data_IF_017597827208
#
_entry.id   IF_017597827208
#
_cell.length_a   1.000
_cell.length_b   1.000
_cell.length_c   1.000
_cell.angle_alpha   90.00
_cell.angle_beta   90.00
_cell.angle_gamma   90.00
#
_symmetry.space_group_name_H-M   'P 1'
#
loop_
_entity.id
_entity.type
_entity.pdbx_description
1 polymer ?
#
# COMPACT_ATOMS: atom_id res chain seq x y z
N UNK A 1 -17.40 -2.89 19.49
CA UNK A 1 -16.15 -4.10 20.07
C UNK A 1 -15.50 -3.90 19.24
N UNK A 2 -13.94 -3.29 19.25
CA UNK A 2 -12.85 -3.36 18.13
C UNK A 2 -12.82 -5.14 17.85
N UNK A 3 -12.76 -5.54 16.58
CA UNK A 3 -12.60 -6.84 16.19
C UNK A 3 -10.89 -7.32 16.76
N UNK A 4 -10.67 -7.95 16.77
CA UNK A 4 -9.26 -8.49 17.01
C UNK A 4 -8.99 -8.21 15.95
N UNK A 5 -7.15 -8.03 16.27
CA UNK A 5 -6.43 -8.55 14.64
C UNK A 5 -6.04 -9.63 14.49
N UNK A 6 -6.03 -9.79 12.85
CA UNK A 6 -5.80 -11.22 12.59
C UNK A 6 -4.74 -12.04 13.22
N UNK A 7 -3.84 -11.54 13.00
CA UNK A 7 -2.54 -12.07 13.29
C UNK A 7 -2.64 -12.57 14.96
N UNK A 8 -3.12 -11.70 15.65
CA UNK A 8 -3.50 -12.05 17.60
C UNK A 8 -4.10 -13.23 17.28
N UNK A 9 -5.28 -13.04 16.71
CA UNK A 9 -6.49 -14.20 16.75
C UNK A 9 -5.63 -15.48 16.18
N UNK A 10 -4.95 -15.36 15.35
CA UNK A 10 -4.12 -17.10 14.96
C UNK A 10 -3.02 -17.32 15.97
N UNK A 11 -2.49 -16.16 16.35
CA UNK A 11 -1.49 -16.82 17.59
C UNK A 11 -1.94 -17.27 18.67
N UNK A 12 -3.05 -16.77 19.36
CA UNK A 12 -4.07 -17.37 20.19
C UNK A 12 -4.43 -18.97 19.70
N UNK A 13 -4.89 -19.07 18.62
CA UNK A 13 -5.43 -20.60 18.71
C UNK A 13 -4.39 -20.91 18.16
N UNK A 14 -3.38 -21.15 17.70
CA UNK A 14 -2.44 -21.62 17.32
C UNK A 14 -1.71 -22.30 18.61
N UNK A 15 -1.54 -21.21 19.62
CA UNK A 15 -0.96 -21.73 21.21
C UNK A 15 -2.08 -22.75 21.71
N UNK A 16 -3.25 -22.45 21.52
CA UNK A 16 -4.39 -23.49 21.98
C UNK A 16 -4.20 -24.76 21.78
N UNK A 17 -3.97 -24.67 20.26
CA UNK A 17 -3.53 -26.13 19.37
C UNK A 17 -1.91 -26.36 19.97
N UNK A 18 -1.47 -25.78 20.80
CA UNK A 18 -0.04 -26.59 20.88
C UNK A 18 1.23 -26.50 19.96
N UNK A 19 0.85 -25.82 19.24
CA UNK A 19 1.76 -25.53 17.35
C UNK A 19 2.37 -24.44 17.59
N UNK A 20 3.96 -24.60 16.90
CA UNK A 20 4.51 -23.64 17.22
C UNK A 20 4.64 -22.44 16.34
N UNK A 21 5.54 -21.24 16.05
CA UNK A 21 5.09 -20.60 14.72
C UNK A 21 5.73 -21.30 13.60
N UNK A 22 6.88 -21.86 13.91
CA UNK A 22 8.01 -22.88 12.78
C UNK A 22 6.59 -23.85 12.09
N UNK A 23 6.19 -24.48 13.20
CA UNK A 23 4.95 -25.65 12.82
C UNK A 23 4.02 -25.54 11.80
N UNK A 24 3.29 -24.05 12.08
CA UNK A 24 1.88 -22.93 11.17
C UNK A 24 2.74 -22.64 9.93
N UNK A 25 3.84 -22.30 10.23
CA UNK A 25 4.60 -21.26 8.93
C UNK A 25 4.68 -22.08 7.81
N UNK A 26 5.33 -23.37 8.32
CA UNK A 26 6.10 -24.51 7.51
C UNK A 26 4.40 -25.46 6.71
N UNK A 27 3.41 -25.35 7.23
CA UNK A 27 1.89 -25.80 7.03
C UNK A 27 1.73 -25.08 5.61
N UNK A 28 1.82 -23.22 5.91
CA UNK A 28 1.44 -21.88 4.93
C UNK A 28 2.50 -21.67 3.73
N UNK A 29 3.78 -22.49 3.87
CA UNK A 29 4.53 -21.98 2.98
C UNK A 29 5.10 -20.74 3.41
N UNK A 30 5.11 -20.16 4.49
CA UNK A 30 6.08 -18.95 4.71
C UNK A 30 7.07 -19.59 5.82
N UNK A 31 8.58 -18.78 6.27
CA UNK A 31 9.36 -18.67 6.54
C UNK A 31 8.26 -18.12 8.13
N UNK A 32 9.19 -18.72 9.40
CA UNK A 32 9.36 -18.75 11.17
C UNK A 32 9.20 -16.78 11.23
N UNK A 33 10.04 -15.94 10.60
CA UNK A 33 10.22 -15.29 11.22
C UNK A 33 8.97 -13.92 10.18
N UNK A 34 8.46 -14.65 8.90
CA UNK A 34 7.31 -14.21 8.41
C UNK A 34 5.96 -14.13 9.15
N UNK A 35 5.80 -15.59 9.54
CA UNK A 35 4.84 -15.73 10.23
C UNK A 35 4.64 -14.65 11.60
N UNK A 36 6.13 -14.88 12.29
CA UNK A 36 5.95 -14.39 13.64
C UNK A 36 5.46 -12.54 13.55
N UNK A 37 6.27 -11.95 12.39
CA UNK A 37 5.39 -10.76 11.58
C UNK A 37 4.34 -10.25 11.35
N UNK A 38 3.59 -11.37 10.94
CA UNK A 38 2.21 -11.69 10.47
C UNK A 38 1.52 -12.00 12.19
N UNK A 39 1.89 -12.31 13.36
CA UNK A 39 1.29 -12.65 14.04
C UNK A 39 1.17 -11.41 14.94
N UNK A 40 2.08 -10.56 14.92
CA UNK A 40 2.49 -9.22 15.63
C UNK A 40 1.97 -8.04 14.48
N UNK A 41 1.32 -8.34 13.74
CA UNK A 41 0.66 -7.33 12.82
C UNK A 41 1.32 -6.93 11.87
N UNK A 42 2.40 -6.91 11.71
CA UNK A 42 3.42 -6.32 11.23
C UNK A 42 3.71 -6.63 9.59
N UNK A 43 3.19 -7.62 8.88
CA UNK A 43 3.42 -8.22 7.85
C UNK A 43 1.88 -8.40 7.68
N UNK A 44 1.33 -8.53 6.52
CA UNK A 44 0.03 -9.28 5.93
C UNK A 44 0.62 -10.26 4.95
N UNK A 45 -0.84 -11.38 5.14
CA UNK A 45 0.15 -12.81 3.87
C UNK A 45 -1.55 -12.44 3.18
N UNK A 46 -0.67 -13.62 2.16
CA UNK A 46 -1.67 -13.88 0.71
C UNK A 46 -3.09 -13.90 1.30
N UNK A 47 -4.28 -13.64 0.85
CA UNK A 47 -5.57 -14.93 0.58
C UNK A 47 -5.13 -16.28 0.42
N UNK A 48 -4.49 -16.30 -0.94
CA UNK A 48 -4.03 -17.78 -1.39
C UNK A 48 -4.05 -18.53 -0.08
N UNK A 49 -2.94 -18.60 0.75
CA UNK A 49 -2.82 -19.20 2.19
C UNK A 49 -3.98 -19.39 2.91
N UNK A 50 -4.98 -18.75 2.60
CA UNK A 50 -6.02 -18.29 3.81
C UNK A 50 -6.85 -19.93 4.06
N UNK A 51 -7.25 -20.86 2.96
CA UNK A 51 -7.60 -21.97 3.38
C UNK A 51 -6.77 -23.05 4.25
N UNK A 52 -5.45 -23.71 3.74
CA UNK A 52 -4.42 -23.81 4.35
C UNK A 52 -4.04 -23.47 5.68
N UNK A 53 -4.29 -22.00 6.38
CA UNK A 53 -4.07 -21.75 7.11
C UNK A 53 -5.45 -21.79 8.11
N UNK A 54 -6.63 -21.93 7.71
CA UNK A 54 -7.90 -22.11 8.44
C UNK A 54 -7.52 -23.89 8.66
N UNK A 55 -7.69 -24.37 7.87
CA UNK A 55 -7.19 -25.97 8.11
C UNK A 55 -6.40 -26.49 9.24
N UNK A 56 -4.62 -26.01 9.20
CA UNK A 56 -4.08 -26.28 10.64
C UNK A 56 -4.34 -25.44 11.68
N UNK A 57 -5.28 -24.23 11.50
CA UNK A 57 -6.10 -24.29 12.98
C UNK A 57 -7.69 -24.72 13.15
N UNK A 58 -8.23 -25.81 12.79
CA UNK A 58 -9.27 -26.54 12.73
C UNK A 58 -10.43 -25.59 12.76
N UNK A 59 -10.77 -24.68 11.44
CA UNK A 59 -11.46 -23.22 11.82
C UNK A 59 -11.81 -23.45 10.22
N UNK A 60 -13.04 -22.80 9.71
CA UNK A 60 -13.50 -22.62 8.41
C UNK A 60 -12.96 -21.14 8.27
N UNK A 61 -12.39 -20.87 6.67
CA UNK A 61 -12.21 -19.29 6.00
C UNK A 61 -12.77 -18.86 6.98
N UNK A 62 -14.21 -18.86 7.02
CA UNK A 62 -15.23 -17.15 7.28
C UNK A 62 -14.84 -17.43 8.78
N UNK A 63 -15.07 -18.45 9.54
CA UNK A 63 -14.80 -18.39 11.04
C UNK A 63 -13.30 -17.68 11.36
N UNK A 64 -12.21 -18.32 10.74
CA UNK A 64 -11.31 -17.30 10.36
C UNK A 64 -10.94 -15.67 10.15
N UNK A 65 -11.71 -15.50 9.10
CA UNK A 65 -12.44 -14.14 8.94
C UNK A 65 -12.78 -13.20 9.94
N UNK A 66 -13.93 -13.85 10.30
CA UNK A 66 -14.75 -13.66 10.96
C UNK A 66 -14.12 -13.39 12.76
N UNK A 67 -13.09 -14.15 13.46
CA UNK A 67 -12.14 -14.58 14.58
C UNK A 67 -13.38 -15.07 15.75
N UNK A 68 -14.51 -16.37 14.61
CA UNK A 68 -14.93 -17.12 15.65
C UNK A 68 -14.23 -18.47 15.97
N UNK A 69 -13.93 -19.05 17.43
CA UNK A 69 -13.48 -20.15 17.20
C UNK A 69 -14.48 -21.28 17.35
N UNK A 70 -15.32 -21.37 16.24
CA UNK A 70 -15.98 -22.73 16.08
C UNK A 70 -14.78 -24.13 15.48
N UNK A 71 -14.50 -24.29 16.14
CA UNK A 71 -13.88 -25.91 15.27
C UNK A 71 -15.06 -26.28 14.35
N UNK A 72 -14.12 -26.90 13.42
CA UNK A 72 -14.88 -27.52 12.34
C UNK A 72 -13.98 -28.41 11.43
N UNK A 73 -14.47 -29.80 11.02
CA UNK A 73 -13.61 -31.23 10.90
C UNK A 73 -13.87 -30.80 8.88
N UNK A 74 -14.23 -29.38 8.50
CA UNK A 74 -14.59 -29.17 7.06
C UNK A 74 -13.50 -28.81 6.81
N UNK A 75 -13.26 -29.46 5.44
CA UNK A 75 -11.43 -29.37 4.77
C UNK A 75 -12.36 -27.93 4.11
N UNK A 76 -11.33 -26.86 3.93
CA UNK A 76 -11.39 -25.74 3.15
C UNK A 76 -10.83 -26.03 1.88
N UNK A 77 -11.55 -25.83 1.06
CA UNK A 77 -10.87 -26.18 -0.37
C UNK A 77 -9.89 -24.44 -0.89
N UNK A 78 -9.17 -24.75 -1.36
CA UNK A 78 -8.37 -24.26 -2.15
C UNK A 78 -9.57 -23.00 -3.05
N UNK A 79 -9.24 -21.22 -3.06
CA UNK A 79 -9.79 -20.23 -3.50
C UNK A 79 -9.39 -20.40 -4.56
N UNK A 80 -10.16 -20.08 -5.70
CA UNK A 80 -10.07 -20.17 -7.69
C UNK A 80 -9.67 -18.12 -7.37
N UNK A 81 -8.89 -18.14 -7.81
CA UNK A 81 -7.92 -16.43 -7.95
C UNK A 81 -9.00 -15.61 -9.18
N UNK A 82 -9.75 -16.38 -10.06
CA UNK A 82 -10.40 -15.87 -10.93
C UNK A 82 -12.17 -15.42 -10.07
N UNK A 83 -12.11 -16.57 -9.99
CA UNK A 83 -13.15 -16.00 -8.96
C UNK A 83 -13.28 -14.74 -7.99
N UNK A 84 -12.00 -14.66 -7.20
CA UNK A 84 -11.55 -13.26 -6.30
C UNK A 84 -11.91 -12.30 -7.03
N UNK A 85 -11.18 -12.44 -8.20
CA UNK A 85 -11.35 -11.22 -9.16
C UNK A 85 -12.17 -10.87 -9.97
N UNK A 86 -12.96 -11.60 -10.14
CA UNK A 86 -14.28 -11.49 -10.96
C UNK A 86 -15.36 -10.69 -9.59
N UNK A 87 -14.86 -11.22 -8.63
CA UNK A 87 -16.03 -10.86 -7.05
C UNK A 87 -15.63 -9.56 -7.04
N UNK A 88 -14.36 -8.64 -7.03
CA UNK A 88 -14.07 -7.57 -6.70
C UNK A 88 -14.01 -6.48 -7.52
N UNK A 89 -14.46 -7.11 -9.24
CA UNK A 89 -14.64 -6.31 -9.86
C UNK A 89 -15.90 -5.91 -9.79
N UNK A 90 -16.85 -7.09 -10.01
CA UNK A 90 -18.54 -6.98 -9.43
C UNK A 90 -19.06 -6.11 -8.53
N UNK A 91 -18.31 -6.47 -7.53
CA UNK A 91 -18.82 -5.57 -6.22
C UNK A 91 -18.64 -4.21 -6.72
N UNK A 92 -17.21 -3.98 -6.94
CA UNK A 92 -16.86 -2.31 -6.89
C UNK A 92 -18.20 -1.49 -8.37
N UNK A 93 -18.06 -2.40 -8.83
CA UNK A 93 -19.19 -1.98 -10.24
C UNK A 93 -20.75 -1.49 -9.90
N UNK A 94 -20.92 -2.73 -8.92
CA UNK A 94 -22.35 -2.86 -8.03
C UNK A 94 -22.21 -1.43 -7.44
N UNK A 95 -21.58 -1.29 -7.06
CA UNK A 95 -21.54 0.18 -6.00
C UNK A 95 -21.42 0.96 -7.40
N UNK A 96 -21.10 1.43 -7.99
CA UNK A 96 -20.58 2.31 -9.00
C UNK A 96 -19.32 3.33 -8.86
N UNK A 97 -18.49 2.28 -8.35
CA UNK A 97 -17.23 2.98 -8.07
C UNK A 97 -16.21 3.12 -9.03
N UNK A 98 -15.19 3.83 -9.56
CA UNK A 98 -14.49 3.98 -9.98
C UNK A 98 -12.94 2.88 -9.22
N UNK A 99 -12.22 2.79 -9.83
CA UNK A 99 -11.29 1.73 -9.32
C UNK A 99 -10.42 2.38 -8.27
N UNK A 100 -10.07 4.02 -8.55
CA UNK A 100 -9.64 5.12 -7.90
C UNK A 100 -10.31 4.90 -6.46
N UNK A 101 -11.35 5.36 -6.30
CA UNK A 101 -12.24 5.67 -5.39
C UNK A 101 -12.14 3.96 -4.42
N UNK A 102 -12.56 3.32 -5.31
CA UNK A 102 -12.27 1.70 -4.55
C UNK A 102 -11.19 2.10 -3.78
N UNK A 103 -9.90 2.08 -4.21
CA UNK A 103 -8.57 1.95 -3.94
C UNK A 103 -8.52 2.42 -2.49
N UNK A 104 -8.94 4.06 -2.70
CA UNK A 104 -8.91 5.16 -1.37
C UNK A 104 -9.78 4.58 -0.47
N UNK A 105 -11.16 4.47 -0.31
CA UNK A 105 -12.17 3.19 0.61
C UNK A 105 -11.61 1.84 0.95
N UNK A 106 -10.70 1.37 0.12
CA UNK A 106 -10.31 0.13 1.03
C UNK A 106 -8.82 0.23 1.18
N UNK A 107 -8.24 1.25 1.33
CA UNK A 107 -6.50 1.55 1.85
C UNK A 107 -5.69 0.86 0.41
N UNK A 108 -5.83 0.97 -0.49
CA UNK A 108 -5.13 0.09 -1.40
C UNK A 108 -4.51 0.68 -2.45
N UNK A 109 -3.74 1.04 -2.99
CA UNK A 109 -3.31 1.25 -4.47
C UNK A 109 -4.17 1.06 -5.32
N UNK A 110 -4.28 2.20 -6.43
CA UNK A 110 -4.97 1.69 -8.11
C UNK A 110 -4.35 0.80 -8.30
N UNK A 111 -2.96 0.65 -8.70
CA UNK A 111 -2.60 -0.59 -8.99
C UNK A 111 -2.98 -1.84 -8.85
N UNK A 112 -2.26 -2.16 -7.33
CA UNK A 112 -3.18 -3.04 -6.70
C UNK A 112 -4.27 -3.22 -7.16
N UNK A 113 -5.33 -2.22 -6.82
CA UNK A 113 -6.77 -2.88 -7.19
C UNK A 113 -7.11 -3.48 -8.33
N UNK A 114 -6.46 -3.07 -9.96
CA UNK A 114 -6.05 -3.11 -11.15
C UNK A 114 -5.68 -4.80 -11.26
N UNK A 115 -4.85 -4.87 -10.53
CA UNK A 115 -3.92 -6.14 -10.21
C UNK A 115 -4.86 -7.05 -10.01
N UNK A 116 -5.68 -7.00 -8.97
CA UNK A 116 -6.11 -7.81 -8.33
C UNK A 116 -7.31 -8.39 -9.48
N UNK A 117 -8.33 -7.29 -9.90
CA UNK A 117 -9.54 -7.19 -10.91
C UNK A 117 -8.91 -7.76 -12.00
N UNK A 118 -7.59 -7.84 -12.65
CA UNK A 118 -7.31 -8.58 -13.77
C UNK A 118 -6.70 -10.16 -13.44
N UNK A 119 -6.60 -10.17 -12.45
CA UNK A 119 -6.29 -11.90 -11.81
C UNK A 119 -4.51 -11.64 -12.12
N UNK A 120 -3.72 -10.38 -11.88
CA UNK A 120 -2.50 -10.82 -12.15
C UNK A 120 -2.00 -10.89 -10.29
N UNK A 121 -2.28 -10.56 -9.71
CA UNK A 121 -1.92 -10.90 -8.08
C UNK A 121 -3.28 -11.07 -7.62
N UNK A 122 -3.07 -12.02 -6.29
CA UNK A 122 -4.43 -11.84 -4.91
C UNK A 122 -4.16 -10.94 -4.24
N UNK A 123 -5.44 -10.35 -2.95
CA UNK A 123 -5.34 -9.68 -2.21
C UNK A 123 -4.52 -10.46 -1.12
N UNK A 124 -4.51 -9.70 0.04
CA UNK A 124 -4.04 -10.31 1.27
C UNK A 124 -4.65 -10.26 2.13
N UNK A 125 -5.14 -11.02 3.73
CA UNK A 125 -6.40 -11.38 4.49
C UNK A 125 -6.64 -9.98 5.07
N UNK A 126 -5.71 -8.68 5.01
CA UNK A 126 -5.85 -7.97 5.95
C UNK A 126 -6.49 -6.75 5.06
N UNK A 127 -6.51 -6.91 3.49
CA UNK A 127 -7.11 -6.61 2.62
C UNK A 127 -8.95 -6.78 2.18
N UNK A 128 -9.10 -7.93 2.40
CA UNK A 128 -10.46 -8.65 2.87
C UNK A 128 -10.95 -8.02 3.84
N UNK A 129 -10.41 -7.87 4.94
CA UNK A 129 -10.34 -7.62 6.42
C UNK A 129 -11.28 -6.18 6.06
N UNK A 130 -10.35 -5.32 5.30
CA UNK A 130 -10.54 -3.80 4.93
C UNK A 130 -11.91 -3.94 4.08
N UNK A 131 -12.54 -4.61 3.49
CA UNK A 131 -13.64 -4.43 2.56
C UNK A 131 -14.63 -5.03 3.27
N UNK A 132 -14.66 -6.02 4.22
CA UNK A 132 -15.77 -6.19 5.54
C UNK A 132 -15.70 -4.78 6.14
N UNK A 133 -14.46 -4.19 6.40
CA UNK A 133 -15.30 -3.21 7.52
C UNK A 133 -15.63 -2.23 6.79
N UNK A 134 -15.09 -1.27 5.82
CA UNK A 134 -15.22 -0.62 4.88
C UNK A 134 -16.41 -0.67 4.33
N UNK A 135 -17.09 -1.80 3.92
CA UNK A 135 -18.18 -2.03 2.67
C UNK A 135 -19.47 -2.84 3.03
N UNK A 136 -19.25 -3.46 4.93
CA UNK A 136 -20.30 -4.44 5.08
C UNK A 136 -19.94 -5.49 4.51
N UNK A 137 -19.28 -6.08 3.89
CA UNK A 137 -19.59 -7.55 2.92
C UNK A 137 -19.10 -8.46 3.88
N UNK A 138 -20.03 -9.43 3.57
CA UNK A 138 -19.42 -10.91 4.03
C UNK A 138 -18.43 -11.35 3.24
N UNK A 139 -17.05 -11.88 3.83
CA UNK A 139 -16.16 -12.89 3.30
C UNK A 139 -16.72 -13.43 2.19
N UNK A 140 -17.69 -14.60 2.37
CA UNK A 140 -18.25 -15.21 1.37
C UNK A 140 -18.68 -14.48 -0.24
N UNK A 141 -19.03 -13.55 0.08
CA UNK A 141 -19.60 -12.34 -1.41
C UNK A 141 -18.45 -12.19 -2.50
N UNK A 142 -17.09 -12.71 -1.85
CA UNK A 142 -15.46 -11.75 -2.21
C UNK A 142 -15.20 -13.30 -2.63
N UNK A 143 -14.84 -14.55 -1.95
CA UNK A 143 -14.22 -15.82 -1.79
C UNK A 143 -14.96 -16.53 -2.31
N UNK A 144 -16.31 -16.94 -2.61
CA UNK A 144 -16.82 -18.20 -3.39
C UNK A 144 -18.23 -17.40 -4.30
N UNK A 145 -17.83 -18.34 -5.45
CA UNK A 145 -18.94 -17.87 -6.66
C UNK A 145 -20.37 -17.66 -6.27
N UNK A 146 -20.88 -16.49 -6.58
CA UNK A 146 -22.02 -15.76 -6.28
C UNK A 146 -22.51 -15.94 -7.49
N UNK A 147 -24.01 -16.32 -7.23
CA UNK A 147 -24.98 -16.79 -8.24
C UNK A 147 -25.23 -15.61 -9.21
N UNK A 148 -25.43 -14.36 -8.66
CA UNK A 148 -25.76 -12.87 -9.31
C UNK A 148 -24.46 -12.48 -10.27
N UNK A 149 -23.67 -13.30 -9.75
CA UNK A 149 -22.15 -12.87 -11.06
C UNK A 149 -22.22 -13.72 -12.33
N UNK A 150 -22.75 -14.79 -12.12
CA UNK A 150 -23.22 -16.72 -13.10
C UNK A 150 -24.16 -15.60 -14.17
N UNK A 151 -24.56 -14.95 -14.30
CA UNK A 151 -25.75 -14.79 -15.58
C UNK A 151 -25.18 -12.88 -15.85
N UNK A 152 -23.96 -12.77 -15.50
CA UNK A 152 -23.30 -11.54 -16.14
C UNK A 152 -22.30 -11.31 -17.65
N UNK A 153 -22.74 -10.29 -18.33
CA UNK A 153 -21.77 -10.27 -19.05
C UNK A 153 -19.88 -10.00 -19.00
N UNK A 154 -20.26 -9.44 -17.39
CA UNK A 154 -18.42 -8.92 -16.42
C UNK A 154 -17.40 -10.15 -16.54
N UNK A 155 -18.46 -11.78 -16.35
CA UNK A 155 -17.84 -12.88 -16.54
C UNK A 155 -17.50 -13.57 -18.00
N UNK A 156 -17.92 -12.73 -19.02
CA UNK A 156 -17.69 -13.01 -20.28
C UNK A 156 -16.24 -12.03 -20.81
N UNK A 157 -16.54 -10.80 -20.40
CA UNK A 157 -15.76 -9.80 -20.65
C UNK A 157 -13.81 -10.36 -20.17
N UNK A 158 -14.03 -10.72 -18.68
CA UNK A 158 -13.02 -11.09 -17.90
C UNK A 158 -12.08 -12.43 -18.75
N UNK A 159 -13.18 -13.60 -19.20
CA UNK A 159 -12.86 -14.46 -19.87
C UNK A 159 -12.14 -14.14 -20.91
N UNK A 160 -12.72 -13.76 -21.73
CA UNK A 160 -12.10 -12.89 -22.97
C UNK A 160 -10.99 -11.81 -22.77
N UNK A 161 -10.62 -11.14 -21.55
CA UNK A 161 -9.06 -10.60 -21.84
C UNK A 161 -9.81 -9.05 -21.99
N UNK A 162 -10.95 -8.75 -21.98
CA UNK A 162 -11.49 -7.36 -22.95
C UNK A 162 -11.93 -6.71 -21.74
N UNK A 163 -11.24 -6.60 -20.43
CA UNK A 163 -11.41 -5.18 -19.46
C UNK A 163 -10.40 -4.02 -20.40
N UNK A 164 -11.28 -3.92 -21.72
CA UNK A 164 -10.88 -2.43 -22.30
C UNK A 164 -10.89 -1.34 -21.35
N UNK A 165 -10.24 -0.74 -20.67
CA UNK A 165 -10.30 0.89 -20.15
C UNK A 165 -11.27 1.95 -20.83
N UNK A 166 -12.27 2.07 -20.40
CA UNK A 166 -13.08 3.28 -21.51
C UNK A 166 -11.77 4.35 -21.25
N UNK A 167 -11.09 4.71 -22.39
CA UNK A 167 -10.40 6.05 -22.65
C UNK A 167 -11.70 6.99 -22.13
N UNK A 168 -11.80 8.09 -21.75
CA UNK A 168 -12.28 9.39 -21.83
C UNK A 168 -11.90 9.76 -23.13
N UNK A 169 -12.81 9.40 -24.06
CA UNK A 169 -13.06 10.28 -25.48
C UNK A 169 -13.96 11.41 -24.97
N UNK A 170 -14.01 12.15 -24.17
CA UNK A 170 -15.25 13.21 -24.30
C UNK A 170 -14.43 14.87 -24.30
N UNK A 171 -14.28 15.03 -25.42
CA UNK A 171 -14.50 16.64 -25.83
C UNK A 171 -13.42 17.72 -25.69
N UNK A 172 -11.97 17.72 -25.80
CA UNK A 172 -11.51 19.53 -25.99
C UNK A 172 -10.79 18.93 -27.79
N UNK A 173 -11.52 18.97 -28.78
CA UNK A 173 -11.57 19.00 -30.15
C UNK A 173 -12.74 19.69 -30.83
N UNK A 174 -12.56 21.15 -30.47
CA UNK A 174 -13.32 21.67 -31.47
C UNK A 174 -13.56 23.01 -30.79
N UNK A 175 -12.08 23.47 -30.41
CA UNK A 175 -11.87 24.92 -29.63
C UNK A 175 -10.80 25.30 -30.07
N UNK A 176 -10.05 25.56 -31.29
CA UNK A 176 -8.59 25.67 -31.58
C UNK A 176 -9.19 25.72 -33.26
N UNK A 177 -9.87 26.73 -33.63
CA UNK A 177 -10.01 26.88 -35.34
C UNK A 177 -11.66 28.47 -35.04
N UNK A 178 -11.58 29.29 -34.54
CA UNK A 178 -12.07 30.39 -34.96
C UNK A 178 -10.57 31.60 -33.84
N UNK A 179 -9.71 31.83 -34.54
CA UNK A 179 -8.81 32.39 -34.47
C UNK A 179 -8.04 33.15 -35.42
N UNK A 180 -8.61 32.85 -36.63
CA UNK A 180 -8.03 33.72 -38.16
C UNK A 180 -8.74 34.62 -38.84
N UNK A 181 -8.75 35.21 -37.99
CA UNK A 181 -9.13 37.32 -39.02
C UNK A 181 -8.58 37.87 -38.88
N UNK A 182 -7.40 37.97 -39.19
CA UNK A 182 -6.63 39.28 -39.99
C UNK A 182 -7.43 40.37 -40.33
N UNK A 183 -6.99 41.73 -39.36
CA UNK A 183 -7.03 42.79 -39.86
C UNK A 183 -5.28 43.18 -39.70
N UNK A 184 -5.34 43.36 -41.19
CA UNK A 184 -3.71 44.24 -41.16
C UNK A 184 -4.38 45.32 -41.34
N UNK A 185 -3.68 46.44 -40.78
CA UNK A 185 -3.85 47.77 -41.83
C UNK A 185 -3.72 49.00 -41.08
N UNK A 186 -3.17 49.40 -40.47
CA UNK A 186 -2.84 51.20 -40.14
C UNK A 186 -2.38 51.03 -38.84
N UNK A 187 -1.16 51.17 -38.94
CA UNK A 187 -0.19 52.51 -39.53
C UNK A 187 -0.04 53.96 -38.55
N UNK A 188 0.45 53.99 -37.54
CA UNK A 188 1.69 54.84 -36.89
C UNK A 188 3.30 54.39 -35.99
N UNK A 189 3.85 54.29 -36.55
CA UNK A 189 5.17 54.29 -35.80
C UNK A 189 5.29 55.65 -35.10
N UNK A 190 5.63 55.02 -33.00
CA UNK A 190 6.22 56.32 -32.64
C UNK A 190 6.95 55.74 -31.20
N UNK A 191 8.11 55.29 -31.34
CA UNK A 191 8.82 54.59 -30.38
C UNK A 191 8.47 55.76 -29.08
N UNK A 192 8.37 55.06 -27.86
CA UNK A 192 8.67 55.89 -26.52
C UNK A 192 9.36 54.82 -25.33
N UNK A 193 10.66 54.74 -25.82
CA UNK A 193 11.87 54.85 -24.29
C UNK A 193 11.70 53.76 -23.19
N UNK A 194 12.60 53.01 -23.00
CA UNK A 194 13.01 52.56 -22.15
C UNK A 194 13.53 53.66 -21.28
N UNK A 195 13.17 53.31 -19.54
CA UNK A 195 13.34 53.55 -18.30
C UNK A 195 14.28 52.71 -17.53
N UNK A 196 15.68 53.59 -18.19
CA UNK A 196 17.06 52.96 -17.18
C UNK A 196 17.41 54.19 -16.39
N UNK A 197 16.98 55.05 -15.21
CA UNK A 197 17.12 55.85 -14.49
C UNK A 197 18.97 55.09 -14.18
N UNK A 198 19.77 55.03 -14.51
CA UNK A 198 21.23 55.28 -13.84
C UNK A 198 21.58 56.70 -13.81
N UNK A 199 21.90 56.59 -12.25
CA UNK A 199 23.10 57.91 -12.01
C UNK A 199 23.80 56.92 -11.39
N UNK A 200 25.17 57.78 -11.67
CA UNK A 200 26.36 56.64 -11.74
C UNK A 200 27.32 57.15 -10.59
N UNK A 201 28.34 56.07 -10.46
CA UNK A 201 29.88 56.69 -9.72
C UNK A 201 30.16 56.87 -8.16
N UNK A 202 30.29 55.47 -7.41
CA UNK A 202 32.02 55.30 -7.42
C UNK A 202 32.57 56.40 -6.31
N UNK A 203 33.92 56.19 -5.93
CA UNK A 203 34.16 55.06 -5.14
C UNK A 203 35.32 55.87 -3.85
N UNK A 204 35.19 55.03 -3.10
CA UNK A 204 36.85 55.13 -2.49
C UNK A 204 37.00 55.63 -1.18
N UNK A 205 37.93 54.73 -0.17
CA UNK A 205 38.68 55.72 0.61
C UNK A 205 37.60 56.53 2.01
N UNK A 206 38.28 55.99 3.60
CA UNK A 206 39.25 54.86 3.98
C UNK A 206 39.45 55.11 5.42
N UNK A 207 40.36 53.63 5.87
CA UNK A 207 41.15 54.20 7.56
C UNK A 207 40.43 53.46 8.82
N UNK A 208 41.02 52.20 8.81
CA UNK A 208 41.31 51.83 9.73
C UNK A 208 40.79 51.34 11.29
N UNK A 209 41.29 50.04 12.01
CA UNK A 209 42.09 49.67 11.53
C UNK A 209 42.12 48.23 12.99
N UNK A 210 42.84 46.58 12.53
CA UNK A 210 43.29 45.85 13.13
C UNK A 210 43.30 45.94 14.89
N UNK A 211 42.90 44.41 14.83
CA UNK A 211 44.09 43.67 15.54
C UNK A 211 44.28 42.11 15.41
N UNK A 212 44.77 41.39 14.69
CA UNK A 212 45.01 40.36 14.76
C UNK A 212 45.70 39.77 15.83
N UNK A 213 45.85 38.26 16.48
CA UNK A 213 46.29 37.38 16.44
C UNK A 213 45.88 35.86 16.85
N UNK A 214 46.49 35.16 16.21
CA UNK A 214 45.96 33.76 15.83
C UNK A 214 47.17 33.19 16.49
N UNK A 215 47.48 31.97 17.05
CA UNK A 215 47.02 31.02 17.37
C UNK A 215 47.65 30.23 18.82
N UNK A 216 47.09 28.98 19.24
CA UNK A 216 48.02 27.93 19.65
C UNK A 216 47.22 26.61 20.17
N UNK A 217 48.43 25.59 19.76
CA UNK A 217 48.32 24.29 20.13
C UNK A 217 48.18 24.13 21.81
N UNK A 218 47.89 22.59 21.70
CA UNK A 218 48.24 21.93 23.19
C UNK A 218 47.11 20.33 23.57
N UNK A 219 48.05 19.17 22.51
CA UNK A 219 47.81 17.94 23.14
C UNK A 219 49.13 17.58 23.18
N UNK A 220 49.62 16.29 24.40
CA UNK A 220 49.34 15.52 24.73
C UNK A 220 49.81 15.83 26.52
N UNK A 221 49.21 14.44 27.35
CA UNK A 221 50.09 13.46 28.36
C UNK A 221 49.60 12.77 28.96
N UNK A 222 48.96 11.67 29.31
CA UNK A 222 49.21 10.53 29.87
C UNK A 222 49.24 10.71 31.45
N UNK A 223 48.87 9.63 32.05
CA UNK A 223 49.29 8.07 32.65
C UNK A 223 48.21 7.42 33.67
N UNK A 224 48.50 6.25 33.45
CA UNK A 224 48.15 5.33 34.52
C UNK A 224 47.66 5.96 35.70
N UNK A 225 46.81 5.04 36.84
CA UNK A 225 47.18 3.85 38.05
C UNK A 225 46.83 2.88 37.34
N UNK A 226 47.86 1.53 37.09
CA UNK A 226 47.84 0.28 37.12
C UNK A 226 47.73 0.15 38.78
N UNK A 227 47.42 -1.35 39.48
CA UNK A 227 48.28 -1.96 40.22
C UNK A 227 46.86 -2.61 41.41
N UNK A 228 46.38 -3.84 41.48
CA UNK A 228 46.44 -5.06 40.99
C UNK A 228 46.22 -5.97 42.31
N UNK A 229 46.19 -7.53 41.96
CA UNK A 229 45.82 -8.49 43.38
C UNK A 229 45.00 -8.82 43.44
N UNK A 230 44.37 -10.00 43.87
CA UNK A 230 44.98 -11.86 43.32
C UNK A 230 43.96 -12.88 44.41
N UNK A 231 44.20 -13.72 43.75
CA UNK A 231 43.83 -14.69 44.25
C UNK A 231 42.16 -15.11 44.91
N UNK A 232 42.00 -16.70 44.57
CA UNK A 232 41.90 -18.17 45.33
C UNK A 232 40.43 -18.32 45.98
N UNK A 233 39.85 -19.30 45.31
CA UNK A 233 39.41 -20.44 45.42
C UNK A 233 38.13 -20.84 46.09
N UNK A 234 37.08 -20.95 46.01
CA UNK A 234 36.68 -22.15 46.40
C UNK A 234 35.93 -22.86 45.33
#
# INVERSE_FOLDING_TARGET
>A
MEKEALGKFVERRRKALRLTQTELASYVGYSPQAFSKFEAGKLSISLLVGPSLANALGLSLDDLLARRENPTDIVNKPLDPQIISLQLAFFRNARGLSQEEFAQKALASVRSIRSYELGDSLPTLNFIDRLIETFGIEASHILYPNPMMMNTELAASIRSGQVKAKKKKQLYSSLLGLFSVFVIGSGVTAGISMNQAMVKAAPDESISASKTIEPDSGTPIVENVVDSLSSSEK
#
